data_IF_135704491829
#
_entry.id   IF_135704491829
#
_cell.length_a   1.000
_cell.length_b   1.000
_cell.length_c   1.000
_cell.angle_alpha   90.00
_cell.angle_beta   90.00
_cell.angle_gamma   90.00
#
_symmetry.space_group_name_H-M   'P 1'
#
loop_
_entity.id
_entity.type
_entity.pdbx_description
1 polymer ?
#
# COMPACT_ATOMS: atom_id res chain seq x y z
N UNK A 1 2.87 14.09 -13.31
CA UNK A 1 1.52 13.94 -13.93
C UNK A 1 0.48 14.40 -13.19
N UNK A 2 0.12 16.28 -13.60
CA UNK A 2 -1.12 16.42 -12.44
C UNK A 2 -1.83 15.14 -12.08
N UNK A 3 -2.42 15.93 -11.21
CA UNK A 3 -3.48 14.89 -10.47
C UNK A 3 -4.83 15.25 -11.57
N UNK A 4 -5.30 14.37 -12.39
CA UNK A 4 -6.58 14.65 -12.75
C UNK A 4 -7.61 14.73 -11.97
N UNK A 5 -7.63 14.08 -10.84
CA UNK A 5 -8.91 14.13 -9.48
C UNK A 5 -8.48 15.79 -9.03
N UNK A 6 -7.82 16.71 -9.10
CA UNK A 6 -8.14 18.14 -8.78
C UNK A 6 -8.74 18.76 -9.78
N UNK A 7 -8.58 17.94 -11.49
CA UNK A 7 -9.11 18.73 -12.13
C UNK A 7 -10.82 18.95 -11.93
N UNK A 8 -11.26 17.51 -11.58
CA UNK A 8 -12.67 17.38 -11.46
C UNK A 8 -13.09 17.93 -10.91
N UNK A 9 -12.91 19.04 -9.44
CA UNK A 9 -13.45 19.69 -9.22
C UNK A 9 -13.49 21.06 -9.15
N UNK A 10 -13.01 21.29 -10.38
CA UNK A 10 -12.56 22.87 -11.49
C UNK A 10 -13.87 23.25 -11.72
N UNK A 11 -14.42 22.65 -12.77
CA UNK A 11 -15.69 23.06 -12.85
C UNK A 11 -16.63 21.37 -13.85
N UNK A 12 -17.95 21.82 -14.03
CA UNK A 12 -18.89 20.73 -14.55
C UNK A 12 -18.10 20.80 -16.06
N UNK A 13 -17.38 21.07 -16.92
CA UNK A 13 -17.60 20.40 -18.27
C UNK A 13 -16.30 19.82 -18.13
N UNK A 14 -15.16 20.23 -17.25
CA UNK A 14 -14.02 19.11 -17.01
C UNK A 14 -14.86 17.61 -15.65
N UNK A 15 -15.38 17.65 -15.21
CA UNK A 15 -16.11 16.48 -14.58
C UNK A 15 -16.68 15.61 -15.61
N UNK A 16 -18.03 16.00 -16.40
CA UNK A 16 -18.55 15.64 -17.64
C UNK A 16 -17.38 14.98 -18.27
N UNK A 17 -16.22 15.43 -18.73
CA UNK A 17 -15.13 15.24 -19.58
C UNK A 17 -14.35 14.42 -18.89
N UNK A 18 -14.02 14.19 -17.87
CA UNK A 18 -13.05 13.06 -16.96
C UNK A 18 -14.22 11.74 -16.56
N UNK A 19 -15.26 12.10 -16.47
CA UNK A 19 -16.17 10.66 -16.59
C UNK A 19 -16.73 9.86 -17.48
N UNK A 20 -16.48 10.75 -18.94
CA UNK A 20 -16.72 9.95 -19.88
C UNK A 20 -15.60 8.91 -20.45
N UNK A 21 -16.73 7.74 -20.74
CA UNK A 21 -15.94 6.31 -21.46
C UNK A 21 -15.28 6.40 -22.35
N UNK A 22 -15.09 7.29 -23.26
CA UNK A 22 -13.82 7.57 -24.57
C UNK A 22 -12.83 8.07 -24.04
N UNK A 23 -12.53 9.77 -22.80
CA UNK A 23 -11.76 9.82 -22.36
C UNK A 23 -10.77 8.83 -21.26
N UNK A 24 -11.77 8.36 -20.28
CA UNK A 24 -11.36 6.97 -19.19
C UNK A 24 -10.21 6.22 -20.55
N UNK A 25 -10.55 5.46 -20.94
CA UNK A 25 -10.58 4.66 -22.31
C UNK A 25 -9.39 4.92 -23.18
N UNK A 26 -9.40 6.69 -23.26
CA UNK A 26 -7.83 7.09 -24.51
C UNK A 26 -7.08 7.46 -23.22
N UNK A 27 -6.88 7.50 -22.00
CA UNK A 27 -6.13 7.79 -21.18
C UNK A 27 -5.64 6.10 -20.40
N UNK A 28 -6.46 5.55 -20.55
CA UNK A 28 -6.18 4.07 -19.86
C UNK A 28 -4.84 3.46 -21.14
N UNK A 29 -5.64 3.83 -22.08
CA UNK A 29 -4.45 3.26 -24.03
C UNK A 29 -3.28 3.64 -23.56
N UNK A 30 -2.71 4.94 -23.02
CA UNK A 30 -1.66 5.51 -22.71
C UNK A 30 -0.81 4.88 -21.40
N UNK A 31 -2.04 4.57 -20.48
CA UNK A 31 -1.27 4.13 -18.91
C UNK A 31 -0.99 2.64 -19.07
N UNK A 32 0.23 2.57 -18.58
CA UNK A 32 1.07 1.09 -17.83
C UNK A 32 0.57 0.51 -16.63
N UNK A 33 -0.73 1.40 -16.34
CA UNK A 33 -1.57 0.61 -15.02
C UNK A 33 -1.85 -0.45 -15.19
N UNK A 34 -2.37 -1.37 -14.27
CA UNK A 34 -3.08 -2.32 -14.33
C UNK A 34 -4.17 -2.81 -12.87
N UNK A 35 -5.34 -3.27 -13.62
CA UNK A 35 -6.01 -3.73 -12.28
C UNK A 35 -5.80 -4.73 -11.77
N UNK A 36 -5.47 -4.89 -9.82
CA UNK A 36 -5.34 -5.92 -9.42
C UNK A 36 -6.77 -6.62 -8.94
N UNK A 37 -7.35 -7.91 -9.21
CA UNK A 37 -8.36 -8.02 -8.29
C UNK A 37 -7.75 -9.41 -7.75
N UNK A 38 -8.25 -9.37 -6.48
CA UNK A 38 -8.22 -10.16 -4.90
C UNK A 38 -9.08 -10.89 -4.72
N UNK A 39 -9.46 -12.09 -5.16
CA UNK A 39 -10.57 -12.64 -4.43
C UNK A 39 -10.56 -14.32 -3.98
N UNK A 40 -10.65 -15.47 -4.95
CA UNK A 40 -9.95 -17.09 -4.52
C UNK A 40 -8.70 -16.81 -5.43
N UNK A 41 -8.33 -15.60 -6.40
CA UNK A 41 -7.24 -15.76 -7.40
C UNK A 41 -6.45 -14.21 -7.01
N UNK A 42 -5.20 -14.46 -7.75
CA UNK A 42 -4.60 -12.71 -7.69
C UNK A 42 -4.84 -12.61 -9.42
N UNK A 43 -5.48 -11.69 -9.52
CA UNK A 43 -5.30 -11.42 -11.18
C UNK A 43 -4.92 -10.06 -11.63
N UNK A 44 -4.12 -9.59 -12.33
CA UNK A 44 -3.50 -8.38 -12.90
C UNK A 44 -3.94 -8.14 -14.34
N UNK A 45 -4.95 -7.34 -14.50
CA UNK A 45 -5.74 -7.21 -15.89
C UNK A 45 -5.62 -6.03 -16.08
N UNK A 46 -5.36 -5.79 -17.58
CA UNK A 46 -5.28 -4.79 -18.61
C UNK A 46 -6.49 -4.88 -18.58
N UNK A 47 -7.14 -3.24 -18.30
CA UNK A 47 -8.81 -2.77 -18.69
C UNK A 47 -8.92 -2.87 -20.35
N UNK A 48 -7.86 -2.66 -21.06
CA UNK A 48 -8.26 -2.32 -22.53
C UNK A 48 -8.41 -3.13 -23.27
N UNK A 49 -7.97 -4.38 -22.80
CA UNK A 49 -8.05 -6.33 -23.86
C UNK A 49 -8.05 -7.14 -22.75
N UNK A 50 -8.70 -6.89 -21.57
CA UNK A 50 -8.84 -7.73 -20.58
C UNK A 50 -8.14 -8.60 -20.30
N UNK A 51 -6.95 -8.65 -21.09
CA UNK A 51 -6.01 -9.66 -21.05
C UNK A 51 -5.07 -9.68 -19.41
N UNK A 52 -4.76 -10.86 -19.05
CA UNK A 52 -4.09 -10.92 -17.41
C UNK A 52 -3.79 -11.92 -16.84
N UNK A 53 -2.57 -11.69 -16.30
CA UNK A 53 -2.24 -12.86 -15.47
C UNK A 53 -3.12 -13.11 -14.30
N UNK A 54 -3.16 -14.50 -14.26
CA UNK A 54 -3.98 -14.83 -12.94
C UNK A 54 -2.64 -15.88 -12.13
N UNK A 55 -3.02 -15.44 -10.76
CA UNK A 55 -2.22 -16.58 -10.02
C UNK A 55 -2.96 -16.96 -8.59
N UNK A 56 -2.28 -17.99 -8.07
CA UNK A 56 -3.31 -18.21 -6.72
C UNK A 56 -2.37 -17.53 -5.54
N UNK A 57 -4.03 -17.10 -4.76
CA UNK A 57 -3.89 -16.15 -3.52
C UNK A 57 -2.90 -17.07 -3.20
N UNK A 58 -1.78 -15.88 -2.23
CA UNK A 58 -0.82 -16.20 -1.15
C UNK A 58 -1.50 -16.90 0.26
N UNK A 59 -0.87 -17.64 0.72
CA UNK A 59 -1.10 -18.54 1.14
C UNK A 59 -1.67 -17.92 3.14
N UNK A 60 -1.37 -16.57 2.91
CA UNK A 60 -1.23 -15.95 4.25
C UNK A 60 -2.21 -14.43 4.21
N UNK A 61 -3.07 -14.70 2.78
CA UNK A 61 -4.45 -14.28 2.23
C UNK A 61 -5.27 -15.03 2.59
N UNK A 62 -6.18 -15.15 3.76
CA UNK A 62 -7.08 -16.32 4.07
C UNK A 62 -8.15 -16.11 4.47
N UNK A 63 -9.70 -16.74 3.34
CA UNK A 63 -10.75 -16.36 3.68
C UNK A 63 -11.41 -16.13 4.78
N UNK A 64 -12.02 -15.31 5.34
CA UNK A 64 -12.31 -15.30 6.47
C UNK A 64 -11.45 -14.75 7.70
N UNK A 65 -10.60 -14.15 7.40
CA UNK A 65 -9.50 -13.21 7.82
C UNK A 65 -9.75 -12.12 8.27
N UNK A 66 -9.59 -11.24 9.04
CA UNK A 66 -9.21 -9.74 8.77
C UNK A 66 -8.09 -9.37 8.64
N UNK A 67 -7.27 -9.05 7.81
CA UNK A 67 -6.17 -8.54 7.42
C UNK A 67 -6.30 -7.09 7.12
N UNK A 68 -4.97 -6.60 7.32
CA UNK A 68 -4.94 -4.63 6.96
C UNK A 68 -4.08 -5.14 5.69
N UNK A 69 -4.22 -4.68 4.34
CA UNK A 69 -3.55 -4.64 3.70
C UNK A 69 -2.67 -2.95 2.92
N UNK A 70 -1.74 -2.60 2.93
CA UNK A 70 -1.37 -1.40 3.03
C UNK A 70 -0.54 -1.77 1.54
N UNK A 71 -0.65 -0.28 0.53
CA UNK A 71 0.08 -0.27 -0.83
C UNK A 71 0.70 1.28 -0.78
N UNK A 72 2.07 1.10 -1.28
CA UNK A 72 2.59 2.16 -1.95
C UNK A 72 2.97 1.35 -3.23
N UNK A 73 2.39 2.16 -4.50
CA UNK A 73 3.14 2.30 -5.56
C UNK A 73 3.16 0.51 -6.33
N UNK A 74 2.26 -0.22 -5.63
CA UNK A 74 1.62 -1.63 -6.26
C UNK A 74 2.69 -2.81 -5.66
N UNK A 75 3.44 -2.02 -4.36
CA UNK A 75 4.23 -3.31 -3.08
C UNK A 75 3.28 -2.91 -2.46
N UNK A 76 2.48 -4.24 -1.82
CA UNK A 76 1.84 -4.48 -0.34
C UNK A 76 2.53 -5.26 0.68
N UNK A 77 2.30 -3.93 2.29
CA UNK A 77 2.53 -4.48 3.27
C UNK A 77 1.27 -5.02 3.67
N UNK A 78 1.31 -6.53 4.04
CA UNK A 78 0.45 -7.47 4.62
C UNK A 78 0.27 -7.72 5.83
N UNK A 79 -0.86 -6.85 7.03
CA UNK A 79 -0.51 -7.47 8.63
C UNK A 79 -1.95 -8.77 8.59
N UNK A 80 -0.99 -9.80 8.62
CA UNK A 80 -2.58 -11.04 8.86
C UNK A 80 -2.12 -11.59 10.30
N UNK A 81 -3.06 -11.18 11.31
CA UNK A 81 -3.43 -11.48 12.85
C UNK A 81 -3.60 -12.88 12.57
N UNK A 82 -3.08 -13.75 13.53
CA UNK A 82 -3.37 -15.06 13.88
C UNK A 82 -3.80 -15.34 15.30
N UNK A 83 -4.39 -16.11 15.91
CA UNK A 83 -4.63 -16.02 17.26
C UNK A 83 -3.94 -15.85 18.31
N UNK A 84 -2.97 -16.48 17.93
CA UNK A 84 -1.69 -15.92 18.96
C UNK A 84 -0.34 -15.45 18.37
N UNK A 85 -0.11 -15.00 17.03
CA UNK A 85 0.80 -14.41 16.84
C UNK A 85 0.17 -13.68 15.49
N UNK A 86 0.65 -11.95 14.95
CA UNK A 86 0.84 -11.36 14.13
C UNK A 86 1.90 -12.00 13.26
N UNK A 87 1.75 -11.57 11.81
CA UNK A 87 2.91 -11.92 10.61
C UNK A 87 2.37 -10.71 9.71
N UNK A 88 3.96 -10.05 9.61
CA UNK A 88 3.66 -9.34 8.70
C UNK A 88 4.38 -9.81 7.13
N UNK A 89 4.01 -9.01 6.09
CA UNK A 89 4.54 -10.12 4.99
C UNK A 89 4.42 -8.61 4.07
N UNK A 90 5.50 -8.82 3.06
CA UNK A 90 5.73 -7.54 1.79
C UNK A 90 5.59 -8.55 0.72
N UNK A 91 4.57 -8.01 -0.27
CA UNK A 91 4.00 -8.65 -0.93
C UNK A 91 3.75 -7.82 -2.80
N UNK A 92 4.51 -8.55 -3.80
CA UNK A 92 4.36 -7.93 -5.29
C UNK A 92 3.62 -8.86 -5.78
N UNK A 93 2.22 -8.37 -6.05
CA UNK A 93 1.27 -8.88 -6.79
C UNK A 93 1.68 -9.30 -7.98
N UNK A 94 2.43 -8.36 -8.81
CA UNK A 94 2.62 -8.28 -10.03
C UNK A 94 4.04 -9.11 -10.24
N UNK A 95 4.96 -9.35 -9.58
CA UNK A 95 5.94 -10.21 -9.53
C UNK A 95 5.57 -11.79 -9.14
N UNK A 96 4.15 -12.26 -8.40
CA UNK A 96 3.85 -13.24 -7.84
C UNK A 96 4.76 -13.32 -6.49
N UNK A 97 5.95 -12.28 -5.81
CA UNK A 97 7.00 -12.52 -4.93
C UNK A 97 6.43 -12.15 -3.71
N UNK A 98 6.38 -12.60 -2.69
CA UNK A 98 6.28 -12.69 -1.11
C UNK A 98 7.36 -12.99 -0.24
N UNK A 99 7.80 -11.94 0.74
CA UNK A 99 8.75 -12.19 1.98
C UNK A 99 7.74 -11.67 3.22
N UNK A 100 8.38 -13.05 4.01
CA UNK A 100 7.96 -12.39 5.32
C UNK A 100 8.66 -11.48 6.40
N UNK A 101 7.96 -10.50 6.93
CA UNK A 101 9.16 -9.82 7.50
C UNK A 101 8.84 -9.70 9.38
N UNK A 102 10.21 -10.07 9.42
CA UNK A 102 10.36 -10.40 11.06
C UNK A 102 10.57 -9.32 12.09
N UNK A 103 9.64 -7.95 12.40
CA UNK A 103 10.36 -7.27 13.76
C UNK A 103 11.21 -7.20 14.56
N UNK A 104 12.05 -6.54 15.20
CA UNK A 104 13.24 -6.50 16.00
C UNK A 104 12.87 -7.21 17.37
N UNK A 105 11.46 -7.29 17.68
CA UNK A 105 11.54 -7.68 18.76
C UNK A 105 10.63 -8.84 18.68
N UNK A 106 10.25 -9.85 18.96
CA UNK A 106 9.19 -11.25 18.63
C UNK A 106 8.14 -11.09 19.45
N UNK A 107 7.44 -9.97 19.38
CA UNK A 107 6.44 -9.14 20.06
C UNK A 107 5.96 -7.90 18.99
N UNK A 108 5.19 -8.43 17.87
CA UNK A 108 4.92 -7.59 16.83
C UNK A 108 3.18 -6.98 17.57
N UNK A 109 3.77 -5.72 17.99
CA UNK A 109 2.84 -5.01 18.86
C UNK A 109 1.82 -3.87 17.46
N UNK A 110 2.50 -3.40 16.69
CA UNK A 110 2.50 -1.86 16.22
C UNK A 110 0.80 -2.19 15.83
N UNK A 111 0.16 -1.22 16.58
CA UNK A 111 -1.10 -0.81 16.46
C UNK A 111 -1.72 -0.11 14.82
N UNK A 112 -0.82 0.58 14.50
CA UNK A 112 -0.85 1.13 13.12
C UNK A 112 0.84 0.95 12.20
N UNK A 113 0.70 0.77 11.10
CA UNK A 113 1.61 0.44 10.04
C UNK A 113 1.50 1.29 8.81
N UNK A 114 2.85 1.55 8.35
CA UNK A 114 2.73 2.48 7.00
C UNK A 114 3.98 1.54 6.31
N UNK A 115 3.60 2.00 4.73
CA UNK A 115 4.56 1.69 3.60
C UNK A 115 5.19 2.74 2.83
N UNK A 116 6.35 3.55 2.59
CA UNK A 116 6.37 4.23 1.90
C UNK A 116 7.50 4.13 1.48
N UNK A 117 8.13 5.43 0.60
CA UNK A 117 9.84 5.31 -0.17
C UNK A 117 10.37 6.48 -0.15
N UNK A 118 11.43 7.65 -0.75
CA UNK A 118 11.66 8.75 -0.14
C UNK A 118 11.76 9.14 -2.18
N UNK A 119 11.11 10.10 -2.13
CA UNK A 119 10.96 10.05 -3.95
C UNK A 119 12.35 10.53 -4.57
N UNK A 120 12.53 9.82 -5.54
CA UNK A 120 14.02 9.84 -6.46
C UNK A 120 13.73 9.41 -7.67
N UNK A 121 14.56 10.19 -8.63
CA UNK A 121 14.48 10.60 -9.95
C UNK A 121 13.73 9.15 -10.77
N UNK A 122 12.93 9.34 -11.83
CA UNK A 122 12.64 7.92 -12.68
C UNK A 122 13.28 7.11 -12.77
N UNK A 123 14.69 6.96 -12.49
CA UNK A 123 15.62 5.97 -12.68
C UNK A 123 16.23 5.02 -11.79
N UNK A 124 16.10 5.56 -10.40
CA UNK A 124 16.62 5.42 -9.45
C UNK A 124 15.94 4.20 -8.62
N UNK A 125 15.96 3.46 -7.78
CA UNK A 125 15.68 2.11 -7.55
C UNK A 125 14.98 2.67 -6.25
N UNK A 126 13.84 2.43 -6.03
CA UNK A 126 12.82 2.87 -4.68
C UNK A 126 13.50 2.38 -3.59
N UNK A 127 14.20 2.97 -2.51
CA UNK A 127 14.37 2.13 -1.45
C UNK A 127 12.55 2.28 -0.33
N UNK A 128 12.28 1.06 0.15
CA UNK A 128 10.82 1.80 0.83
C UNK A 128 11.48 1.01 1.84
N UNK A 129 10.64 2.37 2.99
CA UNK A 129 10.73 2.09 4.34
C UNK A 129 9.26 1.57 5.33
N UNK A 130 9.16 0.84 5.75
CA UNK A 130 7.85 0.49 6.90
C UNK A 130 8.07 1.26 8.13
N UNK A 131 6.93 1.88 8.54
CA UNK A 131 6.28 2.42 9.53
C UNK A 131 6.01 1.55 10.52
N UNK A 132 6.43 1.43 11.58
CA UNK A 132 5.17 0.91 12.67
C UNK A 132 5.26 2.09 13.98
N UNK A 133 4.08 1.99 14.45
CA UNK A 133 4.21 2.44 15.90
C UNK A 133 2.86 2.32 16.94
N UNK A 134 2.95 2.23 17.83
CA UNK A 134 1.69 2.11 19.12
C UNK A 134 1.23 3.44 19.64
N UNK A 135 -0.02 3.28 19.87
CA UNK A 135 -1.04 4.63 20.27
C UNK A 135 -0.66 4.78 21.34
N UNK A 136 -0.66 3.29 22.22
CA UNK A 136 -0.44 3.50 24.20
C UNK A 136 1.04 3.76 24.60
N UNK A 137 1.79 3.89 24.20
CA UNK A 137 3.36 4.00 24.69
C UNK A 137 3.34 5.02 23.95
N UNK A 138 3.94 5.82 24.46
CA UNK A 138 4.54 7.43 24.10
C UNK A 138 5.73 7.24 23.30
N UNK A 139 5.94 7.58 21.81
CA UNK A 139 6.47 7.66 20.99
C UNK A 139 7.57 6.40 20.57
N UNK A 140 7.18 5.34 21.02
CA UNK A 140 8.05 3.83 20.28
C UNK A 140 8.09 4.03 18.57
N UNK A 141 8.32 4.70 17.93
CA UNK A 141 8.31 4.39 16.58
C UNK A 141 9.29 3.58 16.02
N UNK A 142 8.97 2.65 14.94
CA UNK A 142 10.19 2.09 14.72
C UNK A 142 10.01 2.30 13.27
N UNK A 143 11.30 2.29 12.13
CA UNK A 143 11.56 2.31 10.86
C UNK A 143 12.11 1.05 10.76
N UNK A 144 11.58 0.21 9.74
CA UNK A 144 12.68 -1.07 8.94
C UNK A 144 12.46 -0.16 7.58
N UNK A 145 14.13 -0.31 7.57
CA UNK A 145 14.67 -0.08 6.28
C UNK A 145 15.03 -0.86 5.17
N UNK A 146 13.75 -1.70 4.29
CA UNK A 146 13.59 -2.31 3.19
C UNK A 146 15.41 -2.86 3.01
N UNK A 147 15.57 -1.72 2.07
CA UNK A 147 17.57 -1.84 1.83
C UNK A 147 18.44 -2.56 2.31
N UNK A 148 18.32 -1.97 3.79
CA UNK A 148 19.98 -2.73 5.14
C UNK A 148 18.84 -3.71 5.59
N UNK A 149 17.60 -3.97 5.43
CA UNK A 149 16.68 -4.96 6.43
C UNK A 149 17.16 -4.79 8.05
N UNK A 150 17.26 -3.04 8.36
CA UNK A 150 18.02 -2.86 10.16
C UNK A 150 16.39 -2.25 10.48
N UNK A 151 15.86 -2.56 11.58
CA UNK A 151 14.74 -1.71 12.26
C UNK A 151 15.57 -0.80 13.21
N UNK A 152 14.99 0.25 12.90
CA UNK A 152 15.57 1.75 13.50
C UNK A 152 14.78 2.09 14.76
N UNK A 153 14.30 1.89 15.75
CA UNK A 153 14.07 2.83 17.02
C UNK A 153 14.49 4.23 16.71
N UNK A 154 13.16 5.02 16.96
CA UNK A 154 13.05 6.86 16.71
C UNK A 154 12.27 6.99 18.38
N UNK A 155 12.87 7.69 18.75
CA UNK A 155 12.52 8.20 20.60
C UNK A 155 12.03 9.67 19.57
N UNK A 156 10.41 9.22 19.21
CA UNK A 156 10.06 10.89 18.49
C UNK A 156 8.76 11.18 19.19
N UNK A 157 8.61 11.80 19.66
CA UNK A 157 7.24 12.71 19.94
C UNK A 157 5.92 12.51 18.72
N UNK A 158 4.94 11.67 18.83
CA UNK A 158 4.12 12.27 17.84
C UNK A 158 3.19 12.97 18.29
N UNK A 159 3.22 14.72 16.84
CA UNK A 159 2.78 15.33 17.56
C UNK A 159 0.72 15.37 17.12
N UNK A 160 0.75 14.13 16.66
CA UNK A 160 -0.45 13.30 16.27
C UNK A 160 -0.99 12.69 16.55
N UNK A 161 -2.57 13.08 16.84
CA UNK A 161 -3.07 11.73 17.29
C UNK A 161 -3.76 10.53 16.46
N UNK A 162 -3.95 9.33 15.69
CA UNK A 162 -4.64 8.75 15.14
C UNK A 162 -5.99 8.25 16.12
N UNK A 163 -6.83 8.13 15.26
CA UNK A 163 -8.39 8.24 15.46
C UNK A 163 -7.97 7.03 15.27
N UNK A 164 -8.70 6.20 16.41
CA UNK A 164 -9.20 4.18 15.78
C UNK A 164 -9.73 4.02 14.85
N UNK A 165 -10.75 5.15 14.02
CA UNK A 165 -11.15 4.76 13.60
C UNK A 165 -10.85 5.10 11.84
N UNK A 166 -9.78 5.76 11.80
CA UNK A 166 -9.07 5.82 10.77
C UNK A 166 -8.11 4.77 10.20
N UNK A 167 -8.73 3.93 8.75
CA UNK A 167 -7.99 2.56 8.65
C UNK A 167 -6.98 2.91 7.54
N UNK A 168 -6.67 4.30 7.46
CA UNK A 168 -5.23 4.38 6.29
C UNK A 168 -5.62 6.19 6.49
N UNK A 169 -3.93 6.81 6.14
CA UNK A 169 -3.77 7.92 5.96
C UNK A 169 -2.73 8.37 5.39
N UNK A 170 -2.82 9.27 4.28
CA UNK A 170 -2.04 9.59 2.99
C UNK A 170 -1.69 10.82 3.84
N UNK A 171 -0.24 10.43 3.52
CA UNK A 171 0.90 11.79 4.35
C UNK A 171 1.07 12.91 3.04
N UNK A 172 0.46 13.65 3.20
CA UNK A 172 0.79 14.95 1.96
C UNK A 172 -0.50 14.89 0.43
N UNK A 173 -1.55 13.98 0.51
CA UNK A 173 -2.31 13.97 -0.65
C UNK A 173 -1.69 12.57 -1.45
N UNK A 174 -1.00 11.91 -1.09
CA UNK A 174 -0.23 11.29 -2.12
C UNK A 174 -0.86 9.73 -1.21
N UNK A 175 -1.92 8.82 -2.02
CA UNK A 175 -2.99 8.05 -1.35
C UNK A 175 -1.74 6.78 -1.56
N UNK A 176 -0.86 6.55 -0.99
CA UNK A 176 -0.23 5.11 -1.06
C UNK A 176 -1.68 4.49 -0.33
N UNK A 177 -2.32 3.56 -0.65
CA UNK A 177 -3.93 2.98 -0.49
C UNK A 177 -3.25 1.71 0.31
#
# INVERSE_FOLDING_TARGET
MEDLSKARLTCKTWFKSLVEASFILRHLKVSNERFLRVEHEVSSINPIDSSGKTQQLPHFLGYGREQTLIHCDGLFLVHAPNRSQSHLYLWNPFLGDSSQIFPCDSIFSFEYLGIGYRKVPANTPRNYTILGFSGKDEGSVEILDLETCVWKKLQAKLDWLVHPSCHGLSIGGNMYW
#
